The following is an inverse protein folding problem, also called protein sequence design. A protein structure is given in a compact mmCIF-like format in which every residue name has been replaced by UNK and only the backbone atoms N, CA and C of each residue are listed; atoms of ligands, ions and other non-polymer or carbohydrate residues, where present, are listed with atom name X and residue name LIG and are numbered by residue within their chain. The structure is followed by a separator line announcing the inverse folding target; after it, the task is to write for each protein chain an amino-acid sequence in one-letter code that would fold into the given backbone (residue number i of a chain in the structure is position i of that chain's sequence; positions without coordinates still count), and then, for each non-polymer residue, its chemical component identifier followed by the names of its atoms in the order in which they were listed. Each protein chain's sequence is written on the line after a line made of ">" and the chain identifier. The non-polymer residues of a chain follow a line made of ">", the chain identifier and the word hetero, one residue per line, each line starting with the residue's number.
data_IF_074681998247
#
_entry.id   IF_074681998247
#
_cell.length_a   1.000
_cell.length_b   1.000
_cell.length_c   1.000
_cell.angle_alpha   90.00
_cell.angle_beta   90.00
_cell.angle_gamma   90.00
#
_symmetry.space_group_name_H-M   'P 1'
#
loop_
_entity.id
_entity.type
_entity.pdbx_description
1 polymer ?
#
# COMPACT_ATOMS: atom_id res chain seq x y z
N UNK A 1 -11.19 17.51 3.74
CA UNK A 1 -10.91 16.98 3.12
C UNK A 1 -10.21 15.84 3.81
N UNK A 2 -10.46 14.45 3.07
CA UNK A 2 -10.25 13.19 3.87
C UNK A 2 -8.47 13.14 4.39
N UNK A 3 -7.32 12.46 4.82
CA UNK A 3 -6.06 12.48 4.67
C UNK A 3 -6.03 10.94 4.42
N UNK A 4 -7.04 10.24 4.81
CA UNK A 4 -6.80 8.46 4.83
C UNK A 4 -7.93 7.77 3.58
N UNK A 5 -8.47 8.85 2.52
CA UNK A 5 -9.64 8.18 1.64
C UNK A 5 -9.78 9.64 0.40
N UNK A 6 -10.13 8.78 -0.58
CA UNK A 6 -11.35 9.93 -1.69
C UNK A 6 -12.50 9.00 -1.69
N UNK A 7 -13.53 10.11 -1.36
CA UNK A 7 -14.75 9.65 -1.46
C UNK A 7 -15.44 10.35 -2.72
N UNK A 8 -15.94 9.53 -3.96
CA UNK A 8 -16.64 9.97 -4.75
C UNK A 8 -17.57 9.68 -4.63
N UNK A 9 -18.84 10.80 -4.77
CA UNK A 9 -20.61 10.33 -4.45
C UNK A 9 -21.34 11.28 -5.48
N UNK A 10 -21.91 10.01 -6.56
CA UNK A 10 -22.36 10.08 -7.65
C UNK A 10 -23.89 10.39 -7.51
N UNK A 11 -24.79 11.00 -7.87
CA UNK A 11 -26.36 11.16 -8.00
C UNK A 11 -26.89 9.96 -8.52
N UNK A 12 -28.27 8.91 -8.23
CA UNK A 12 -28.90 8.01 -8.71
C UNK A 12 -27.88 6.71 -8.69
N UNK A 13 -28.67 5.16 -8.60
CA UNK A 13 -28.42 3.87 -8.12
C UNK A 13 -28.49 3.35 -9.13
N UNK A 14 -27.32 2.60 -9.24
CA UNK A 14 -26.52 1.68 -10.07
C UNK A 14 -27.56 0.99 -11.05
N UNK A 15 -27.38 0.93 -12.47
CA UNK A 15 -28.06 0.65 -13.62
C UNK A 15 -28.18 -0.44 -13.77
N UNK A 16 -29.60 -0.61 -13.49
CA UNK A 16 -30.38 -2.15 -14.32
C UNK A 16 -29.31 -3.39 -13.68
N UNK A 17 -28.68 -3.67 -14.07
CA UNK A 17 -28.05 -4.93 -14.03
C UNK A 17 -26.86 -5.02 -12.95
N UNK A 18 -26.53 -3.71 -13.12
CA UNK A 18 -25.20 -3.31 -12.48
C UNK A 18 -25.32 -3.18 -11.06
N UNK A 19 -24.70 -3.59 -9.92
CA UNK A 19 -24.61 -4.18 -8.39
C UNK A 19 -22.84 -3.65 -7.67
N UNK A 20 -23.19 -3.29 -6.45
CA UNK A 20 -21.64 -3.30 -6.12
C UNK A 20 -20.03 -4.09 -6.19
N UNK A 21 -21.39 -5.86 -6.55
CA UNK A 21 -20.52 -6.95 -6.46
C UNK A 21 -19.78 -7.15 -7.97
N UNK A 22 -20.59 -6.89 -8.60
CA UNK A 22 -20.38 -6.99 -10.15
C UNK A 22 -20.35 -5.88 -11.18
N UNK A 23 -19.42 -4.46 -10.97
CA UNK A 23 -19.14 -3.70 -11.45
C UNK A 23 -17.76 -3.56 -12.22
N UNK A 24 -17.15 -4.70 -11.16
CA UNK A 24 -15.58 -4.40 -12.02
C UNK A 24 -16.28 -5.45 -13.41
N UNK A 25 -16.71 -6.59 -13.53
CA UNK A 25 -16.85 -7.39 -14.96
C UNK A 25 -17.53 -6.75 -15.80
N UNK A 26 -19.43 -6.10 -15.33
CA UNK A 26 -20.39 -5.79 -15.82
C UNK A 26 -20.00 -4.54 -17.09
N UNK A 27 -20.54 -4.62 -17.94
CA UNK A 27 -20.66 -3.37 -19.00
C UNK A 27 -22.00 -2.90 -18.84
N UNK A 28 -22.41 -1.94 -18.30
CA UNK A 28 -23.03 -1.21 -18.79
C UNK A 28 -23.09 0.66 -18.85
N UNK A 29 -23.56 1.13 -19.59
CA UNK A 29 -23.56 2.66 -19.55
C UNK A 29 -25.34 2.92 -19.73
N UNK A 30 -25.61 4.13 -18.62
CA UNK A 30 -26.49 4.94 -18.48
C UNK A 30 -27.20 5.70 -19.51
N UNK A 31 -25.97 6.05 -20.33
CA UNK A 31 -26.38 7.65 -21.55
C UNK A 31 -24.64 7.29 -22.39
N UNK A 32 -25.97 6.40 -23.17
CA UNK A 32 -24.87 5.71 -24.49
C UNK A 32 -24.36 6.99 -25.14
N UNK A 33 -24.52 7.83 -25.23
CA UNK A 33 -24.28 9.06 -26.02
C UNK A 33 -23.48 9.87 -25.52
N UNK A 34 -23.34 10.06 -24.29
CA UNK A 34 -22.66 10.47 -23.27
C UNK A 34 -21.29 9.67 -23.18
N UNK A 35 -21.14 8.47 -23.15
CA UNK A 35 -20.48 6.79 -23.36
C UNK A 35 -19.31 7.54 -24.59
N UNK A 36 -20.17 7.68 -25.88
CA UNK A 36 -19.33 7.69 -26.96
C UNK A 36 -19.02 8.60 -27.27
N UNK A 37 -19.37 9.77 -26.62
CA UNK A 37 -18.50 10.87 -27.14
C UNK A 37 -17.35 11.13 -26.02
N UNK A 38 -17.45 10.63 -24.99
CA UNK A 38 -16.06 10.33 -24.17
C UNK A 38 -15.18 9.62 -24.37
N UNK A 39 -15.71 8.58 -25.46
CA UNK A 39 -14.51 8.02 -25.59
C UNK A 39 -14.00 8.21 -27.17
N UNK A 40 -14.47 8.83 -28.22
CA UNK A 40 -14.35 10.08 -29.12
C UNK A 40 -13.02 10.77 -28.97
N UNK A 41 -13.20 11.29 -27.73
CA UNK A 41 -12.32 12.33 -27.10
C UNK A 41 -11.26 11.72 -26.34
N UNK A 42 -11.27 10.51 -26.37
CA UNK A 42 -10.01 9.28 -25.82
C UNK A 42 -10.05 10.04 -24.18
N UNK A 43 -10.98 9.88 -23.36
CA UNK A 43 -11.02 10.30 -22.20
C UNK A 43 -11.14 8.86 -21.35
N UNK A 44 -12.06 8.18 -22.18
CA UNK A 44 -12.88 6.62 -21.78
C UNK A 44 -12.24 5.57 -22.99
N UNK A 45 -11.67 4.75 -22.13
CA UNK A 45 -11.62 3.56 -23.22
C UNK A 45 -13.12 2.70 -22.89
N UNK A 46 -13.16 2.10 -24.72
CA UNK A 46 -14.68 1.60 -24.60
C UNK A 46 -14.39 -0.20 -23.71
N UNK A 47 -13.19 -0.75 -23.63
CA UNK A 47 -13.26 -2.16 -23.29
C UNK A 47 -13.41 -2.40 -21.37
N UNK A 48 -14.33 -1.61 -21.05
CA UNK A 48 -14.28 -1.58 -19.42
C UNK A 48 -13.03 -1.76 -18.74
N UNK A 49 -12.02 -1.43 -19.27
CA UNK A 49 -10.88 -1.27 -18.23
C UNK A 49 -11.00 -0.17 -17.12
N UNK A 50 -11.62 0.77 -17.28
CA UNK A 50 -11.53 1.79 -16.05
C UNK A 50 -12.09 1.02 -14.60
N UNK A 51 -12.75 0.26 -14.22
CA UNK A 51 -13.15 -0.24 -13.09
C UNK A 51 -12.17 -1.53 -13.09
N UNK A 52 -11.99 -2.23 -13.28
CA UNK A 52 -10.59 -3.42 -13.17
C UNK A 52 -9.42 -2.19 -13.03
N UNK A 53 -9.47 -1.14 -13.62
CA UNK A 53 -7.66 -0.53 -13.53
C UNK A 53 -8.00 -0.01 -12.30
N UNK A 54 -8.61 0.67 -11.85
CA UNK A 54 -8.87 0.68 -10.22
C UNK A 54 -8.48 0.01 -9.15
N UNK A 55 -9.57 -1.21 -9.58
CA UNK A 55 -8.78 -2.75 -8.57
C UNK A 55 -7.49 -3.12 -8.71
N UNK A 56 -6.99 -3.23 -10.02
CA UNK A 56 -5.13 -3.23 -10.12
C UNK A 56 -4.73 -2.69 -9.54
N UNK A 57 -5.06 -1.09 -9.93
CA UNK A 57 -3.93 0.02 -9.43
C UNK A 57 -3.98 -0.04 -7.43
N UNK A 58 -5.14 0.02 -7.31
CA UNK A 58 -5.03 -0.12 -4.91
C UNK A 58 -4.73 -1.60 -4.91
N UNK A 59 -4.51 -2.34 -5.83
CA UNK A 59 -4.01 -3.89 -5.10
C UNK A 59 -2.08 -4.00 -5.65
N UNK A 60 -2.01 -3.28 -6.66
CA UNK A 60 -0.42 -2.95 -7.07
C UNK A 60 -0.37 -2.72 -5.48
N UNK A 61 -0.71 -1.70 -5.39
CA UNK A 61 -0.43 -0.01 -4.18
C UNK A 61 -0.52 -0.56 -2.63
N UNK A 62 -0.65 -1.78 -2.56
CA UNK A 62 -0.80 -2.66 -1.24
C UNK A 62 -2.48 -1.97 -0.86
N UNK A 63 -2.88 -1.64 -1.16
CA UNK A 63 -4.28 -0.75 -0.29
C UNK A 63 -5.54 -1.67 -0.69
N UNK A 64 -6.35 -1.16 0.24
CA UNK A 64 -7.91 -1.79 0.41
C UNK A 64 -8.32 -1.75 -0.86
N UNK A 65 -8.99 -3.07 -1.18
CA UNK A 65 -9.89 -2.87 -2.74
C UNK A 65 -10.80 -1.66 -2.55
N UNK A 66 -11.50 -1.15 -4.08
CA UNK A 66 -12.28 0.01 -3.99
C UNK A 66 -13.88 -0.13 -2.92
N UNK A 67 -14.32 0.46 -2.15
CA UNK A 67 -15.67 -0.03 -1.44
C UNK A 67 -16.68 1.11 -2.48
N UNK A 68 -17.58 0.31 -3.02
CA UNK A 68 -19.20 0.75 -3.51
C UNK A 68 -20.02 0.50 -2.92
N UNK A 69 -20.93 1.92 -2.24
CA UNK A 69 -22.05 1.72 -1.47
C UNK A 69 -23.01 2.38 -2.32
N UNK A 70 -24.48 1.38 -2.27
CA UNK A 70 -25.50 1.96 -3.18
C UNK A 70 -26.44 2.49 -1.45
N UNK A 71 -26.90 3.98 -1.93
CA UNK A 71 -28.06 4.34 -1.18
C UNK A 71 -28.81 4.74 -2.16
N UNK A 72 -30.53 5.03 -1.50
CA UNK A 72 -31.48 5.11 -2.36
C UNK A 72 -31.39 5.75 -3.65
N UNK A 73 -30.61 6.98 -3.63
CA UNK A 73 -30.38 8.27 -4.06
C UNK A 73 -28.93 8.41 -4.40
N UNK A 74 -27.73 7.70 -4.11
CA UNK A 74 -26.58 8.04 -4.69
C UNK A 74 -26.01 6.45 -4.31
N UNK A 75 -24.60 6.82 -5.15
CA UNK A 75 -23.70 5.47 -5.30
C UNK A 75 -22.34 6.46 -4.78
N UNK A 76 -21.70 5.45 -4.27
CA UNK A 76 -20.59 6.29 -3.20
C UNK A 76 -19.65 5.13 -3.06
N UNK A 77 -17.81 5.61 -4.01
CA UNK A 77 -16.90 5.27 -4.47
C UNK A 77 -16.14 5.22 -3.10
N UNK A 78 -15.52 4.81 -2.57
CA UNK A 78 -14.70 5.16 -1.20
C UNK A 78 -13.22 4.29 -1.44
N UNK A 79 -12.17 5.48 -2.32
CA UNK A 79 -10.71 4.51 -2.44
C UNK A 79 -10.30 5.01 -1.17
N UNK A 80 -9.52 3.94 -0.70
CA UNK A 80 -9.10 3.52 1.40
C UNK A 80 -7.58 4.25 0.61
N UNK A 81 -6.97 4.64 1.69
CA UNK A 81 -5.94 5.44 1.36
C UNK A 81 -4.62 5.02 2.85
N UNK A 82 -3.70 3.77 2.63
CA UNK A 82 -3.01 3.94 4.19
C UNK A 82 -1.66 5.07 4.50
N UNK A 83 -1.99 5.78 4.87
CA UNK A 83 -0.98 6.73 5.14
C UNK A 83 0.38 6.03 5.46
N UNK A 84 0.44 4.90 6.28
CA UNK A 84 1.37 4.49 6.56
C UNK A 84 2.32 3.50 5.04
N UNK A 85 1.43 3.64 3.91
CA UNK A 85 1.97 2.68 2.85
C UNK A 85 2.36 4.23 1.79
N UNK A 86 2.06 5.31 2.35
CA UNK A 86 2.24 5.84 1.24
C UNK A 86 3.17 6.65 0.51
N UNK A 87 4.52 6.18 1.41
CA UNK A 87 5.83 6.04 0.60
C UNK A 87 6.37 5.01 -0.33
N UNK A 88 5.62 4.24 -0.38
CA UNK A 88 5.73 3.18 -1.84
C UNK A 88 5.61 3.52 -2.88
N UNK A 89 4.42 4.12 -2.93
CA UNK A 89 4.17 4.98 -4.37
C UNK A 89 4.40 6.04 -5.20
N UNK A 90 5.43 7.04 -3.91
CA UNK A 90 5.87 8.29 -4.71
C UNK A 90 7.06 8.58 -5.28
N UNK A 91 7.99 7.41 -5.22
CA UNK A 91 9.32 7.23 -5.66
C UNK A 91 9.58 6.42 -7.11
N UNK A 92 8.81 6.24 -7.67
CA UNK A 92 8.75 6.13 -9.63
C UNK A 92 8.72 7.16 -9.84
N UNK A 93 8.74 8.50 -9.37
CA UNK A 93 8.88 9.62 -10.28
C UNK A 93 9.34 10.91 -10.44
N UNK A 94 10.31 10.79 -8.78
CA UNK A 94 10.65 11.71 -8.57
C UNK A 94 11.92 11.53 -7.64
N UNK A 95 13.37 11.74 -8.03
CA UNK A 95 14.40 11.49 -7.05
C UNK A 95 14.15 12.46 -5.88
N UNK A 96 14.85 12.14 -4.90
CA UNK A 96 15.42 12.89 -3.49
C UNK A 96 14.45 13.84 -2.69
N UNK A 97 14.33 12.68 -2.04
CA UNK A 97 14.09 13.95 -0.14
C UNK A 97 13.71 12.91 0.40
N UNK A 98 14.73 12.17 1.93
CA UNK A 98 14.82 12.01 2.88
C UNK A 98 13.05 11.98 3.85
N UNK A 99 12.28 10.42 4.04
CA UNK A 99 11.55 10.53 4.92
C UNK A 99 11.62 9.08 5.89
N UNK A 100 12.10 9.42 7.04
CA UNK A 100 12.15 8.33 7.79
C UNK A 100 11.29 7.81 8.37
N UNK A 101 10.12 6.86 6.99
CA UNK A 101 9.57 5.60 7.71
C UNK A 101 10.42 4.19 7.18
N UNK A 102 10.17 3.31 8.54
CA UNK A 102 10.54 2.36 8.39
C UNK A 102 10.34 1.29 7.25
N UNK A 103 11.11 1.06 6.31
CA UNK A 103 11.16 0.03 5.34
C UNK A 103 10.41 -1.16 5.22
N UNK A 104 10.18 -1.60 4.74
CA UNK A 104 9.33 -3.20 5.13
C UNK A 104 10.47 -4.14 5.64
N UNK A 105 11.73 -3.90 4.66
CA UNK A 105 13.10 -4.91 5.02
C UNK A 105 13.87 -4.87 6.41
N UNK A 106 13.28 -3.13 6.92
CA UNK A 106 13.60 -2.66 8.39
C UNK A 106 12.29 -2.98 9.50
N UNK A 107 11.32 -3.24 8.93
CA UNK A 107 10.09 -3.82 9.71
C UNK A 107 10.20 -5.45 9.82
N UNK A 108 10.81 -6.11 9.07
CA UNK A 108 10.98 -7.72 8.68
C UNK A 108 11.91 -7.69 9.86
N UNK A 109 13.42 -7.27 10.17
CA UNK A 109 14.22 -7.41 10.50
C UNK A 109 14.31 -6.86 12.50
N UNK A 110 13.24 -5.96 12.57
CA UNK A 110 12.93 -5.34 14.02
C UNK A 110 11.86 -6.69 14.13
N UNK A 111 11.27 -7.12 13.56
CA UNK A 111 10.36 -8.50 13.98
C UNK A 111 11.31 -9.37 14.52
N UNK A 112 12.06 -10.04 13.59
CA UNK A 112 12.85 -11.27 14.01
C UNK A 112 14.04 -10.67 15.30
N UNK A 113 14.50 -9.68 15.56
CA UNK A 113 14.93 -9.08 16.26
C UNK A 113 14.52 -8.99 17.72
N UNK A 114 12.95 -9.19 17.75
CA UNK A 114 12.12 -8.98 19.10
C UNK A 114 12.01 -10.54 19.26
N UNK A 115 11.85 -11.07 18.66
CA UNK A 115 11.95 -12.63 18.74
C UNK A 115 13.38 -13.14 18.95
N UNK A 116 14.35 -12.87 18.24
CA UNK A 116 15.15 -13.38 18.66
C UNK A 116 16.38 -12.53 18.66
N UNK A 117 16.46 -11.81 19.96
CA UNK A 117 17.22 -11.23 20.60
C UNK A 117 18.70 -11.27 20.18
N UNK A 118 18.97 -12.64 20.80
CA UNK A 118 20.53 -13.03 20.41
C UNK A 118 21.25 -13.75 18.80
N UNK A 119 20.46 -13.22 17.95
CA UNK A 119 20.40 -13.80 16.38
C UNK A 119 21.13 -13.12 15.97
N UNK A 120 22.42 -13.66 14.82
CA UNK A 120 23.20 -13.33 14.60
C UNK A 120 23.20 -12.77 13.11
N UNK A 121 23.53 -12.10 12.47
CA UNK A 121 23.61 -11.69 11.31
C UNK A 121 23.05 -12.55 10.31
N UNK A 122 23.74 -13.53 10.46
CA UNK A 122 23.55 -14.91 9.72
C UNK A 122 21.95 -15.59 9.85
N UNK A 123 21.84 -15.71 11.01
CA UNK A 123 20.62 -16.51 11.37
C UNK A 123 19.08 -15.42 11.03
N UNK A 124 19.39 -13.66 11.16
CA UNK A 124 18.47 -12.88 10.34
C UNK A 124 18.65 -12.62 8.99
N UNK A 125 19.75 -13.27 8.33
CA UNK A 125 19.39 -13.54 7.15
C UNK A 125 18.73 -14.57 6.36
N UNK A 126 19.09 -15.65 6.68
CA UNK A 126 18.09 -16.88 6.76
C UNK A 126 16.64 -16.67 7.17
N UNK A 127 16.36 -16.14 8.13
CA UNK A 127 14.78 -16.14 8.58
C UNK A 127 14.33 -14.90 8.06
N UNK A 128 14.89 -14.01 7.45
CA UNK A 128 14.20 -12.99 6.58
C UNK A 128 14.10 -13.19 5.31
N UNK A 129 15.05 -14.72 4.56
CA UNK A 129 15.10 -14.67 3.55
C UNK A 129 15.96 -13.78 2.64
N UNK A 130 16.64 -12.88 3.05
CA UNK A 130 17.63 -11.65 2.76
C UNK A 130 19.19 -11.87 2.41
N UNK A 131 19.76 -11.73 1.35
CA UNK A 131 20.85 -11.73 1.47
C UNK A 131 21.46 -10.87 2.88
N UNK A 132 22.86 -11.18 3.05
CA UNK A 132 24.01 -10.86 4.21
C UNK A 132 24.16 -9.77 3.69
N UNK A 133 24.97 -9.01 2.54
CA UNK A 133 24.35 -7.90 2.60
C UNK A 133 23.11 -7.01 2.71
N UNK A 134 22.08 -7.50 2.39
CA UNK A 134 20.94 -6.15 2.41
C UNK A 134 20.67 -6.66 4.21
N UNK A 135 20.63 -7.49 4.94
CA UNK A 135 20.51 -7.83 6.56
C UNK A 135 21.93 -6.77 6.82
N UNK A 136 23.10 -6.75 6.68
CA UNK A 136 23.73 -6.12 6.91
C UNK A 136 23.88 -4.65 6.81
N UNK A 137 23.80 -4.18 5.75
CA UNK A 137 23.22 -2.64 5.27
C UNK A 137 21.59 -2.05 6.30
N UNK A 138 21.08 -2.84 6.13
CA UNK A 138 19.51 -2.22 6.79
C UNK A 138 19.71 -2.30 8.00
N UNK A 139 20.16 -3.18 8.90
CA UNK A 139 20.49 -2.99 10.56
C UNK A 139 21.50 -2.03 10.71
N UNK A 140 22.34 -2.08 9.76
CA UNK A 140 23.56 -0.70 10.08
C UNK A 140 22.62 0.98 9.94
N UNK A 141 21.13 1.18 8.67
CA UNK A 141 20.33 2.28 9.09
C UNK A 141 19.58 1.84 10.39
N UNK A 142 18.86 1.12 10.84
CA UNK A 142 18.71 0.42 11.90
C UNK A 142 19.15 1.41 13.20
N UNK A 143 20.45 1.33 13.15
CA UNK A 143 21.11 1.90 14.25
C UNK A 143 21.78 2.90 14.03
N UNK A 144 21.80 3.86 13.08
CA UNK A 144 22.03 4.67 12.74
C UNK A 144 20.64 5.62 13.10
N UNK A 145 19.08 5.18 12.87
CA UNK A 145 18.11 5.85 12.93
C UNK A 145 18.00 5.50 14.45
N UNK A 146 18.31 5.24 15.36
CA UNK A 146 17.97 4.59 16.93
C UNK A 146 17.48 3.93 16.98
N UNK A 147 16.96 2.58 16.23
CA UNK A 147 15.97 2.15 16.27
C UNK A 147 16.24 0.80 16.82
N UNK A 148 17.16 0.06 16.62
CA UNK A 148 17.86 -0.71 17.33
C UNK A 148 19.38 -0.31 18.07
N UNK A 149 19.40 -1.03 19.18
CA UNK A 149 20.70 -0.80 19.66
C UNK A 149 21.56 -2.51 20.02
N UNK A 150 22.73 -2.34 20.42
CA UNK A 150 23.36 -3.64 21.11
C UNK A 150 23.39 -3.60 22.54
N UNK A 151 22.79 -4.64 23.28
CA UNK A 151 23.13 -4.61 24.75
C UNK A 151 24.72 -5.48 25.10
N UNK A 152 25.33 -5.48 25.79
CA UNK A 152 26.25 -6.66 26.24
C UNK A 152 27.45 -6.66 25.33
N UNK A 153 28.36 -7.40 25.56
CA UNK A 153 29.75 -7.95 24.65
C UNK A 153 29.91 -8.49 23.48
N UNK A 154 30.42 -7.77 22.75
CA UNK A 154 31.04 -8.45 21.27
C UNK A 154 30.11 -9.80 20.79
N UNK A 155 30.90 -10.39 21.72
CA UNK A 155 30.22 -12.07 21.21
C UNK A 155 29.08 -12.54 21.62
N UNK A 156 28.61 -12.00 23.13
CA UNK A 156 27.31 -12.32 23.73
C UNK A 156 26.34 -11.35 23.73
N UNK A 157 26.56 -10.39 23.22
CA UNK A 157 25.21 -9.51 23.33
C UNK A 157 23.93 -9.10 22.36
N UNK A 158 22.83 -8.71 23.19
CA UNK A 158 21.80 -9.11 22.79
C UNK A 158 21.09 -7.96 21.61
N UNK A 159 20.35 -7.56 20.80
CA UNK A 159 19.91 -6.74 19.88
C UNK A 159 18.71 -6.13 20.81
N UNK A 160 18.41 -5.10 20.94
CA UNK A 160 17.11 -4.31 21.35
C UNK A 160 16.47 -2.97 20.69
N UNK A 161 15.61 -3.20 20.72
CA UNK A 161 14.57 -1.80 20.03
C UNK A 161 14.03 -0.82 20.93
N UNK A 162 14.55 0.32 20.39
CA UNK A 162 14.08 1.51 21.58
C UNK A 162 12.81 1.86 21.67
N UNK A 163 12.21 1.98 22.73
CA UNK A 163 10.68 1.95 22.85
C UNK A 163 10.04 1.41 23.76
N UNK A 164 10.67 0.27 24.14
CA UNK A 164 10.50 -0.74 25.49
C UNK A 164 10.25 0.29 26.55
N UNK A 165 9.07 1.03 27.35
CA UNK A 165 8.68 0.77 28.71
C UNK A 165 7.35 0.30 28.44
#
# INVERSE_FOLDING_TARGET
>A
MYDDRLEIESPGRFPNIVTADNISYTRFSRNKTISRVMTEFEWVRELNEGVKKIYSDMAEAGLPAPEYIETPNTVKLILRNNIDTRTVYGNKASGDAGNEALNDAERIIIEIIRKFPQASQKEIAEKAEFSRSKVQRTMKNLVEKKVIYREGARKNGVWRVTGQQ
#
